data_IF_742153567935
#
_entry.id   IF_742153567935
#
_cell.length_a   1.000
_cell.length_b   1.000
_cell.length_c   1.000
_cell.angle_alpha   90.00
_cell.angle_beta   90.00
_cell.angle_gamma   90.00
#
_symmetry.space_group_name_H-M   'P 1'
#
loop_
_entity.id
_entity.type
_entity.pdbx_description
1 polymer ?
#
# COMPACT_ATOMS: atom_id res chain seq x y z
N UNK A 1 -29.40 2.83 5.70
CA UNK A 1 -28.53 2.70 4.91
C UNK A 1 -27.34 2.52 5.97
N UNK A 2 -26.01 1.72 5.41
CA UNK A 2 -25.08 1.76 6.28
C UNK A 2 -23.68 1.55 5.42
N UNK A 3 -22.67 2.88 5.83
CA UNK A 3 -21.61 2.91 4.85
C UNK A 3 -20.51 2.22 5.07
N UNK A 4 -19.83 1.39 4.27
CA UNK A 4 -18.85 0.97 4.24
C UNK A 4 -17.65 1.52 4.41
N UNK A 5 -16.44 1.16 4.82
CA UNK A 5 -15.00 1.77 4.69
C UNK A 5 -15.13 2.28 3.43
N UNK A 6 -14.02 3.70 3.81
CA UNK A 6 -13.58 3.93 2.24
C UNK A 6 -12.48 3.04 1.91
N UNK A 7 -12.24 3.54 0.79
CA UNK A 7 -11.52 2.26 -0.41
C UNK A 7 -10.36 3.72 -0.67
N UNK A 8 -9.04 3.61 0.05
CA UNK A 8 -8.38 4.82 -1.45
C UNK A 8 -8.14 4.23 -2.63
N UNK A 9 -7.63 5.56 -3.54
CA UNK A 9 -7.72 5.10 -4.93
C UNK A 9 -6.48 5.99 -4.72
N UNK A 10 -5.47 5.01 -5.48
CA UNK A 10 -3.81 5.46 -5.81
C UNK A 10 -3.50 5.16 -7.08
N UNK A 11 -2.83 6.43 -7.06
CA UNK A 11 -2.60 6.72 -8.89
C UNK A 11 -1.05 5.88 -9.05
N UNK A 12 -1.28 5.13 -10.20
CA UNK A 12 0.15 4.66 -10.46
C UNK A 12 -0.08 4.96 -12.05
N UNK A 13 1.48 4.31 -12.66
CA UNK A 13 1.89 4.78 -13.90
C UNK A 13 1.56 3.28 -14.65
N UNK A 14 2.08 2.62 -13.63
CA UNK A 14 2.71 1.50 -14.79
C UNK A 14 1.91 -0.27 -13.62
N UNK A 15 1.15 -0.61 -14.35
CA UNK A 15 0.76 -1.85 -14.00
C UNK A 15 1.77 -2.98 -13.71
N UNK A 16 2.59 -3.51 -14.06
CA UNK A 16 3.72 -4.33 -13.91
C UNK A 16 4.65 -4.28 -12.62
N UNK A 17 4.79 -2.69 -12.86
CA UNK A 17 5.56 -1.83 -11.43
C UNK A 17 5.22 -1.74 -10.26
N UNK A 18 3.36 -1.94 -10.54
CA UNK A 18 2.66 -1.92 -8.98
C UNK A 18 1.84 -3.21 -8.90
N UNK A 19 2.14 -4.12 -9.48
CA UNK A 19 2.08 -5.73 -9.16
C UNK A 19 3.22 -5.81 -8.39
N UNK A 20 4.74 -5.70 -9.04
CA UNK A 20 6.15 -6.16 -8.62
C UNK A 20 5.76 -5.35 -7.05
N UNK A 21 5.48 -4.09 -6.74
CA UNK A 21 5.50 -3.64 -5.51
C UNK A 21 4.62 -4.12 -4.27
N UNK A 22 3.16 -4.03 -4.67
CA UNK A 22 1.71 -4.44 -4.05
C UNK A 22 1.84 -5.83 -3.88
N UNK A 23 1.92 -6.49 -4.62
CA UNK A 23 1.67 -7.88 -4.41
C UNK A 23 2.82 -8.86 -4.13
N UNK A 24 3.71 -8.84 -5.74
CA UNK A 24 5.35 -9.47 -4.93
C UNK A 24 5.99 -9.08 -3.81
N UNK A 25 5.98 -7.66 -3.30
CA UNK A 25 6.84 -7.72 -2.06
C UNK A 25 5.65 -7.39 -0.95
N UNK A 26 4.93 -6.30 -1.00
CA UNK A 26 4.05 -5.81 0.38
C UNK A 26 2.83 -7.39 0.13
N UNK A 27 2.66 -8.11 -0.39
CA UNK A 27 2.11 -9.44 -0.43
C UNK A 27 0.87 -9.07 -0.21
N UNK A 28 -0.07 -8.38 -1.06
CA UNK A 28 -1.32 -8.15 -1.22
C UNK A 28 -1.69 -9.06 -2.36
N UNK A 29 -3.20 -9.46 -2.35
CA UNK A 29 -3.38 -10.37 -3.93
C UNK A 29 -4.22 -9.58 -4.72
N UNK A 30 -4.39 -9.87 -6.05
CA UNK A 30 -5.46 -8.94 -6.94
C UNK A 30 -6.69 -9.76 -6.70
N UNK A 31 -7.43 -8.42 -6.40
CA UNK A 31 -8.81 -9.22 -6.48
C UNK A 31 -9.52 -9.47 -7.57
N UNK A 32 -9.27 -8.15 -8.50
CA UNK A 32 -9.64 -8.29 -9.53
C UNK A 32 -9.39 -6.71 -10.57
N UNK A 33 -9.50 -6.86 -11.65
CA UNK A 33 -8.41 -5.98 -12.77
C UNK A 33 -9.30 -5.86 -13.76
N UNK A 34 -9.70 -4.20 -14.33
CA UNK A 34 -10.46 -3.59 -15.33
C UNK A 34 -9.60 -3.12 -16.27
N UNK A 35 -10.06 -3.35 -17.26
CA UNK A 35 -9.33 -2.80 -18.84
C UNK A 35 -10.73 -2.26 -19.35
N UNK A 36 -11.32 -1.18 -20.60
CA UNK A 36 -11.98 -0.92 -21.25
C UNK A 36 -11.64 -2.16 -22.47
N UNK A 37 -10.37 -1.85 -22.73
CA UNK A 37 -10.06 -2.78 -23.80
C UNK A 37 -8.24 -3.01 -23.77
N UNK A 38 -7.37 -4.14 -24.32
CA UNK A 38 -6.32 -3.99 -24.36
C UNK A 38 -5.43 -2.82 -25.01
N UNK A 39 -4.80 -2.54 -24.06
CA UNK A 39 -3.71 -1.23 -23.90
C UNK A 39 -4.37 -0.10 -23.47
N UNK A 40 -5.84 -0.09 -22.72
CA UNK A 40 -6.44 0.93 -22.18
C UNK A 40 -5.70 0.88 -20.61
N UNK A 41 -5.92 1.88 -20.01
CA UNK A 41 -5.08 2.24 -18.29
C UNK A 41 -6.09 1.08 -17.65
N UNK A 42 -5.50 1.24 -16.80
CA UNK A 42 -5.81 -0.56 -15.73
C UNK A 42 -6.24 -0.15 -14.65
N UNK A 43 -7.53 -0.74 -14.17
CA UNK A 43 -7.76 -0.04 -12.29
C UNK A 43 -7.99 -1.74 -11.67
N UNK A 44 -7.29 -1.69 -10.76
CA UNK A 44 -7.44 -2.81 -9.71
C UNK A 44 -7.61 -2.76 -8.61
N UNK A 45 -8.24 -3.99 -7.72
CA UNK A 45 -8.31 -3.56 -6.39
C UNK A 45 -7.45 -5.14 -5.88
N UNK A 46 -6.53 -4.04 -5.01
CA UNK A 46 -5.87 -5.12 -4.60
C UNK A 46 -6.10 -5.13 -2.75
N UNK A 47 -5.80 -6.48 -2.05
CA UNK A 47 -6.42 -6.53 -0.64
C UNK A 47 -5.19 -7.03 -0.10
N UNK A 48 -4.63 -6.86 1.42
CA UNK A 48 -4.20 -8.44 2.17
C UNK A 48 -5.15 -8.11 3.43
N UNK A 49 -5.56 -8.67 4.02
CA UNK A 49 -6.37 -8.87 5.35
C UNK A 49 -7.71 -8.00 4.57
N UNK A 50 -8.07 -7.19 5.79
CA UNK A 50 -8.95 -6.22 6.07
C UNK A 50 -8.57 -5.07 5.03
N UNK A 51 -7.39 -4.59 4.83
CA UNK A 51 -6.54 -3.42 3.97
C UNK A 51 -7.37 -3.85 2.26
N UNK A 52 -7.94 -3.15 1.88
CA UNK A 52 -8.52 -2.58 0.57
C UNK A 52 -7.77 -1.43 0.07
N UNK A 53 -7.36 -1.34 -1.23
CA UNK A 53 -6.60 -0.41 -2.22
C UNK A 53 -7.25 -0.69 -3.80
N UNK A 54 -7.66 0.71 -4.52
CA UNK A 54 -7.42 0.25 -5.75
C UNK A 54 -6.43 1.06 -6.50
N UNK A 55 -6.15 0.50 -7.29
CA UNK A 55 -4.69 1.36 -7.98
C UNK A 55 -5.24 1.56 -9.32
N UNK A 56 -5.09 3.06 -9.74
CA UNK A 56 -5.50 3.10 -11.42
C UNK A 56 -4.58 4.01 -11.67
N UNK A 57 -4.22 3.31 -13.11
CA UNK A 57 -3.82 4.05 -14.09
C UNK A 57 -4.84 5.62 -14.93
N UNK A 58 -5.74 5.63 -14.39
CA UNK A 58 -6.64 6.59 -15.38
C UNK A 58 -6.61 7.91 -14.49
N UNK A 59 -5.67 8.69 -15.57
CA UNK A 59 -5.51 10.33 -15.63
C UNK A 59 -6.78 10.87 -14.98
N UNK A 60 -6.82 11.11 -13.84
CA UNK A 60 -8.09 12.55 -13.34
C UNK A 60 -9.03 12.03 -12.56
N UNK A 61 -8.44 9.91 -11.83
CA UNK A 61 -9.52 9.80 -10.95
C UNK A 61 -8.80 10.15 -9.67
N UNK A 62 -7.28 10.45 -9.58
CA UNK A 62 -6.17 10.91 -8.15
C UNK A 62 -5.22 11.96 -8.70
N UNK A 63 -5.12 12.25 -7.50
CA UNK A 63 -3.53 12.87 -8.08
C UNK A 63 -2.11 11.79 -7.62
N UNK A 64 -1.36 11.57 -7.71
CA UNK A 64 -0.11 10.86 -7.58
C UNK A 64 0.44 11.17 -5.96
N UNK A 65 0.98 10.81 -5.04
CA UNK A 65 1.97 11.24 -3.81
C UNK A 65 1.07 10.77 -2.66
N UNK A 66 -0.13 10.13 -2.81
CA UNK A 66 -0.76 9.89 -1.32
C UNK A 66 -0.66 8.90 -0.37
N UNK A 67 -0.87 9.46 0.72
CA UNK A 67 -0.02 8.66 2.01
C UNK A 67 -1.59 7.99 2.38
N UNK A 68 -1.33 6.83 2.87
CA UNK A 68 -2.39 5.73 3.53
C UNK A 68 -1.98 5.17 4.46
N UNK A 69 -2.93 5.74 5.61
CA UNK A 69 -2.25 5.35 7.27
C UNK A 69 -2.73 4.29 7.49
N UNK A 70 -1.92 2.65 7.94
CA UNK A 70 -2.57 1.62 8.24
C UNK A 70 -2.33 1.40 9.80
N UNK A 71 -3.83 0.97 10.36
CA UNK A 71 -2.89 0.48 11.92
C UNK A 71 -2.43 -1.05 12.13
N UNK A 72 -1.33 -1.51 12.46
CA UNK A 72 -0.96 -2.74 12.25
C UNK A 72 -0.60 -3.42 14.36
N UNK A 73 -0.56 -4.60 14.36
CA UNK A 73 -0.52 -4.84 16.29
C UNK A 73 1.17 -5.44 16.19
N UNK A 74 2.04 -5.60 14.87
CA UNK A 74 3.25 -5.96 14.79
C UNK A 74 3.98 -5.81 13.70
N UNK A 75 4.40 -4.36 14.01
CA UNK A 75 5.32 -3.64 13.03
C UNK A 75 6.47 -4.36 12.69
N UNK A 76 6.98 -5.33 13.61
CA UNK A 76 8.20 -5.69 13.79
C UNK A 76 8.26 -6.98 12.86
N UNK A 77 7.30 -7.52 13.01
CA UNK A 77 6.48 -8.87 12.16
C UNK A 77 6.54 -8.39 10.40
N UNK A 78 5.80 -7.21 10.10
CA UNK A 78 5.85 -6.79 9.01
C UNK A 78 7.55 -6.64 8.36
N UNK A 79 8.85 -5.57 9.39
CA UNK A 79 9.55 -5.60 8.62
C UNK A 79 10.50 -6.95 8.30
N UNK A 80 10.11 -7.88 9.31
CA UNK A 80 11.08 -9.28 8.95
C UNK A 80 10.64 -10.06 7.62
N UNK A 81 9.34 -9.83 7.27
CA UNK A 81 8.87 -10.35 6.07
C UNK A 81 9.04 -9.02 5.15
N UNK A 82 8.97 -8.17 5.02
CA UNK A 82 9.60 -7.18 3.75
C UNK A 82 11.47 -7.31 3.73
N UNK A 83 11.73 -7.62 4.88
CA UNK A 83 13.05 -7.96 4.64
C UNK A 83 13.50 -9.31 4.40
N UNK A 84 12.79 -10.16 4.06
CA UNK A 84 12.92 -11.24 3.81
C UNK A 84 13.10 -11.44 2.22
N UNK A 85 12.20 -10.34 1.55
CA UNK A 85 12.10 -10.49 0.18
C UNK A 85 12.97 -9.32 -0.63
N UNK A 86 13.71 -9.48 -2.08
CA UNK A 86 14.72 -8.38 -1.99
C UNK A 86 13.82 -7.10 -2.72
N UNK A 87 13.62 -6.33 -2.40
CA UNK A 87 13.44 -4.89 -3.06
C UNK A 87 14.65 -3.96 -3.49
N UNK A 88 14.26 -3.79 -4.73
CA UNK A 88 16.16 -3.26 -5.41
C UNK A 88 15.76 -1.31 -4.46
N UNK A 89 14.87 -1.00 -4.32
CA UNK A 89 14.63 0.32 -4.12
C UNK A 89 13.93 0.64 -2.88
N UNK A 90 14.14 -0.08 -2.22
CA UNK A 90 13.24 0.18 -1.00
C UNK A 90 14.01 -1.21 0.40
N UNK A 91 14.47 -0.58 1.20
CA UNK A 91 14.82 -1.27 2.58
C UNK A 91 14.22 -0.10 3.74
N UNK A 92 12.48 -0.40 4.07
CA UNK A 92 12.11 0.34 4.92
C UNK A 92 12.60 -0.06 6.70
N UNK A 93 12.88 1.01 7.65
CA UNK A 93 13.30 0.61 8.59
C UNK A 93 12.13 0.55 9.65
N UNK A 94 12.06 0.49 10.90
CA UNK A 94 11.12 0.61 12.16
C UNK A 94 11.43 1.83 12.78
N UNK A 95 10.69 2.94 13.42
CA UNK A 95 11.49 3.77 13.80
C UNK A 95 10.28 4.01 14.65
N UNK A 96 10.51 5.09 15.59
CA UNK A 96 9.34 5.83 17.04
C UNK A 96 8.78 6.91 16.55
N UNK A 97 7.68 7.19 16.72
CA UNK A 97 6.86 8.38 15.95
C UNK A 97 6.63 8.84 16.97
N UNK A 98 6.71 10.33 17.34
CA UNK A 98 6.22 11.17 18.24
C UNK A 98 5.00 11.22 19.11
N UNK A 99 4.30 10.62 18.45
CA UNK A 99 2.94 9.83 18.68
C UNK A 99 2.78 8.64 19.44
N UNK A 100 4.04 8.29 19.84
CA UNK A 100 3.99 6.93 20.79
C UNK A 100 3.49 5.71 19.98
N UNK A 101 4.09 5.51 18.88
CA UNK A 101 3.98 4.48 18.30
C UNK A 101 5.10 3.68 17.42
N UNK A 102 5.13 2.44 17.11
CA UNK A 102 6.29 1.80 16.22
C UNK A 102 5.56 2.55 14.59
N UNK A 103 6.65 3.04 13.70
CA UNK A 103 6.01 2.75 12.13
C UNK A 103 6.97 2.23 11.65
N UNK A 104 6.41 2.22 10.35
CA UNK A 104 7.11 1.32 9.32
C UNK A 104 6.83 1.96 7.96
N UNK A 105 7.44 3.03 7.20
CA UNK A 105 6.68 3.62 6.14
C UNK A 105 7.55 3.27 4.49
N UNK A 106 6.59 2.90 3.67
CA UNK A 106 6.92 2.47 2.21
C UNK A 106 6.58 3.31 1.13
N UNK A 107 7.20 3.64 0.10
CA UNK A 107 6.89 4.13 -1.03
C UNK A 107 7.34 3.64 -2.33
N UNK A 108 5.82 3.81 -2.68
CA UNK A 108 5.98 2.79 -4.35
C UNK A 108 6.37 3.32 -5.31
N UNK A 109 6.70 2.95 -6.21
CA UNK A 109 7.12 3.36 -7.76
C UNK A 109 6.73 5.11 -7.97
N UNK A 110 5.46 5.33 -7.38
CA UNK A 110 4.78 6.28 -7.81
C UNK A 110 4.67 7.43 -7.42
N UNK A 111 5.37 7.00 -5.69
CA UNK A 111 5.64 8.36 -5.08
C UNK A 111 4.00 8.45 -3.18
N UNK A 112 3.42 7.31 -4.00
CA UNK A 112 1.96 6.79 -2.97
C UNK A 112 3.13 6.24 -1.97
N UNK A 113 2.69 6.53 -0.45
CA UNK A 113 2.85 5.98 0.86
C UNK A 113 2.36 5.29 1.18
N UNK A 114 2.90 4.37 2.11
CA UNK A 114 1.67 3.56 3.19
C UNK A 114 2.59 3.51 4.52
N UNK A 115 1.92 4.24 5.37
CA UNK A 115 2.48 4.08 7.23
C UNK A 115 1.73 2.96 7.85
N UNK A 116 2.82 2.10 7.92
CA UNK A 116 1.95 0.81 9.29
C UNK A 116 2.31 0.95 10.45
N UNK A 117 1.12 1.74 11.32
CA UNK A 117 1.46 2.10 12.52
C UNK A 117 1.24 0.88 13.56
N UNK A 118 1.81 0.79 14.35
CA UNK A 118 1.75 0.68 15.61
C UNK A 118 1.38 1.11 16.63
N UNK A 119 0.73 1.54 17.56
CA UNK A 119 0.08 1.75 18.44
C UNK A 119 1.30 1.09 20.06
N UNK A 120 1.88 2.26 20.91
CA UNK A 120 2.10 1.86 21.98
C UNK A 120 1.73 1.90 23.24
N UNK A 121 1.53 0.94 24.32
CA UNK A 121 1.04 1.11 25.46
C UNK A 121 1.38 2.44 26.37
N UNK A 122 0.54 2.83 26.59
CA UNK A 122 0.49 4.03 27.64
C UNK A 122 1.50 3.76 28.15
N UNK A 123 2.71 4.92 28.60
CA UNK A 123 3.76 4.78 29.92
C UNK A 123 2.66 4.85 31.40
#
# INVERSE_FOLDING_TARGET
>A
MTLQPPIPVLRIFDRALAKAFYVDWLGFRVDWEHRFEPGAPAYLQVARGPVVLHLSEHYGDCSPGAKVFVHTDDVEALHRELSSRPNRNMRPGVDIAPWNAKVLEVTDPFGNRLLFNQPLPAA
#
